data_IF_966688691895
#
_entry.id   IF_966688691895
#
_cell.length_a   1.000
_cell.length_b   1.000
_cell.length_c   1.000
_cell.angle_alpha   90.00
_cell.angle_beta   90.00
_cell.angle_gamma   90.00
#
_symmetry.space_group_name_H-M   'P 1'
#
loop_
_entity.id
_entity.type
_entity.pdbx_description
1 polymer ?
#
# COMPACT_ATOMS: atom_id res chain seq x y z
N UNK A 1 11.64 -24.14 -44.73
CA UNK A 1 10.81 -22.98 -44.28
C UNK A 1 11.23 -21.80 -43.85
N UNK A 2 11.22 -21.04 -43.92
CA UNK A 2 11.54 -19.52 -43.05
C UNK A 2 11.30 -19.02 -42.17
N UNK A 3 12.83 -18.38 -41.47
CA UNK A 3 12.13 -17.94 -40.07
C UNK A 3 11.80 -16.95 -40.17
N UNK A 4 11.23 -15.49 -40.52
CA UNK A 4 10.28 -14.81 -41.13
C UNK A 4 8.73 -16.05 -40.91
N UNK A 5 8.80 -16.51 -41.91
CA UNK A 5 7.23 -17.09 -41.35
C UNK A 5 6.74 -17.83 -40.01
N UNK A 6 7.73 -18.29 -39.33
CA UNK A 6 7.76 -18.67 -37.93
C UNK A 6 7.20 -16.65 -36.86
N UNK A 7 8.36 -16.26 -36.90
CA UNK A 7 8.11 -14.72 -36.56
C UNK A 7 6.94 -13.81 -37.10
N UNK A 8 6.75 -14.60 -37.67
CA UNK A 8 5.66 -13.26 -38.61
C UNK A 8 4.07 -14.03 -37.43
N UNK A 9 3.87 -15.24 -37.58
CA UNK A 9 2.93 -15.92 -36.79
C UNK A 9 3.29 -15.87 -34.88
N UNK A 10 4.51 -15.81 -34.52
CA UNK A 10 4.53 -15.51 -33.58
C UNK A 10 4.36 -14.18 -32.65
N UNK A 11 4.19 -13.25 -33.77
CA UNK A 11 4.21 -11.53 -33.73
C UNK A 11 2.95 -11.56 -33.63
N UNK A 12 2.41 -12.11 -34.56
CA UNK A 12 0.96 -11.87 -34.78
C UNK A 12 -0.08 -12.87 -33.45
N UNK A 13 -0.18 -13.78 -33.36
CA UNK A 13 -0.39 -14.49 -32.25
C UNK A 13 -0.69 -13.74 -30.65
N UNK A 14 0.98 -13.28 -30.86
CA UNK A 14 1.35 -12.14 -29.58
C UNK A 14 0.34 -11.01 -29.15
N UNK A 15 0.13 -10.43 -30.37
CA UNK A 15 -0.26 -9.06 -30.47
C UNK A 15 -1.51 -9.05 -30.94
N UNK A 16 -2.30 -9.85 -30.70
CA UNK A 16 -3.67 -10.53 -31.09
C UNK A 16 -4.17 -11.13 -30.18
N UNK A 17 -3.79 -11.70 -29.13
CA UNK A 17 -4.03 -12.23 -27.87
C UNK A 17 -4.42 -11.21 -26.96
N UNK A 18 -5.25 -11.58 -26.24
CA UNK A 18 -6.17 -10.46 -25.04
C UNK A 18 -4.82 -9.89 -24.16
N UNK A 19 -4.00 -10.42 -23.63
CA UNK A 19 -3.07 -10.58 -22.30
C UNK A 19 -1.68 -10.80 -22.92
N UNK A 20 -1.38 -10.57 -24.38
CA UNK A 20 0.36 -10.78 -25.25
C UNK A 20 0.68 -12.22 -24.40
N UNK A 21 -0.04 -13.25 -24.91
CA UNK A 21 0.17 -14.51 -24.16
C UNK A 21 1.45 -15.39 -25.33
N UNK A 22 2.01 -15.91 -24.53
CA UNK A 22 2.53 -16.98 -25.87
C UNK A 22 2.12 -17.64 -26.73
N UNK A 23 2.70 -18.24 -27.75
CA UNK A 23 2.54 -19.31 -28.39
C UNK A 23 3.01 -21.00 -28.04
N UNK A 24 2.38 -22.05 -27.63
CA UNK A 24 2.64 -22.95 -26.86
C UNK A 24 3.48 -23.89 -28.33
N UNK A 25 4.60 -24.32 -28.18
CA UNK A 25 5.66 -24.74 -29.21
C UNK A 25 4.31 -25.99 -29.81
N UNK A 26 3.93 -26.82 -29.05
CA UNK A 26 2.87 -26.96 -29.70
C UNK A 26 1.99 -27.29 -30.82
N UNK A 27 1.76 -25.41 -31.06
CA UNK A 27 0.68 -24.66 -31.53
C UNK A 27 1.43 -24.40 -32.65
N UNK A 28 2.85 -23.72 -32.13
CA UNK A 28 3.71 -23.03 -33.64
C UNK A 28 4.03 -24.55 -34.36
N UNK A 29 4.04 -25.88 -33.80
CA UNK A 29 4.48 -27.04 -34.16
C UNK A 29 3.67 -27.45 -35.24
N UNK A 30 2.54 -27.70 -35.30
CA UNK A 30 1.36 -27.52 -35.96
C UNK A 30 1.33 -26.79 -37.37
N UNK A 31 1.28 -25.33 -36.61
CA UNK A 31 1.56 -24.49 -37.70
C UNK A 31 2.41 -24.65 -38.83
N UNK A 32 3.46 -24.86 -38.62
CA UNK A 32 4.79 -24.95 -38.84
C UNK A 32 5.03 -25.93 -39.92
N UNK A 33 3.98 -27.36 -39.12
CA UNK A 33 4.23 -28.58 -39.71
C UNK A 33 5.50 -29.28 -39.54
N UNK A 34 5.74 -28.88 -38.66
CA UNK A 34 7.42 -28.94 -38.17
C UNK A 34 7.79 -30.30 -36.83
N UNK A 35 8.42 -31.49 -37.22
CA UNK A 35 8.69 -32.13 -35.94
C UNK A 35 9.80 -31.75 -34.75
N UNK A 36 9.52 -32.28 -33.20
CA UNK A 36 10.34 -31.77 -32.09
C UNK A 36 11.52 -31.49 -32.38
N UNK A 37 12.78 -32.00 -33.05
CA UNK A 37 14.05 -31.66 -33.69
C UNK A 37 14.25 -30.28 -34.35
N UNK A 38 13.47 -30.52 -35.34
CA UNK A 38 13.66 -29.24 -36.21
C UNK A 38 12.98 -28.33 -35.81
N UNK A 39 12.05 -28.13 -34.89
CA UNK A 39 11.22 -26.87 -34.02
C UNK A 39 12.46 -26.34 -32.64
N UNK A 40 13.38 -27.60 -31.83
CA UNK A 40 13.95 -26.98 -31.51
C UNK A 40 15.19 -26.62 -32.14
N UNK A 41 15.60 -27.04 -32.79
CA UNK A 41 17.17 -25.87 -33.95
C UNK A 41 16.16 -24.89 -34.29
N UNK A 42 15.00 -24.82 -34.91
CA UNK A 42 15.01 -23.58 -35.36
C UNK A 42 14.50 -22.71 -34.07
N UNK A 43 14.07 -22.59 -32.73
CA UNK A 43 13.85 -22.27 -31.68
C UNK A 43 15.30 -21.41 -30.86
N UNK A 44 16.20 -22.67 -30.74
CA UNK A 44 17.69 -22.50 -30.29
C UNK A 44 18.41 -21.18 -31.76
N UNK A 45 18.06 -21.02 -33.08
CA UNK A 45 18.90 -20.30 -33.85
C UNK A 45 18.05 -18.88 -33.34
N UNK A 46 16.81 -19.00 -33.53
CA UNK A 46 15.98 -17.73 -32.92
C UNK A 46 16.12 -17.29 -31.70
N UNK A 47 16.57 -17.61 -30.50
CA UNK A 47 16.67 -17.33 -29.21
C UNK A 47 18.36 -17.02 -29.24
N UNK A 48 19.35 -17.55 -30.43
CA UNK A 48 20.53 -16.90 -30.20
C UNK A 48 20.64 -15.87 -30.87
N UNK A 49 20.13 -15.62 -31.92
CA UNK A 49 19.23 -14.09 -32.89
C UNK A 49 18.85 -12.99 -31.81
N UNK A 50 17.81 -13.07 -31.01
CA UNK A 50 17.10 -12.53 -29.95
C UNK A 50 15.98 -12.24 -30.22
N UNK A 51 15.82 -12.60 -31.50
CA UNK A 51 14.11 -12.55 -32.27
C UNK A 51 13.10 -13.02 -31.62
N UNK A 52 13.21 -14.57 -30.76
CA UNK A 52 12.43 -15.07 -29.92
C UNK A 52 12.84 -14.92 -28.20
N UNK A 53 11.80 -15.12 -27.16
CA UNK A 53 12.23 -15.72 -26.03
C UNK A 53 11.00 -16.69 -25.26
N UNK A 54 12.13 -17.69 -25.11
CA UNK A 54 11.12 -19.32 -24.48
C UNK A 54 10.74 -19.18 -23.09
N UNK A 55 9.95 -19.60 -22.77
CA UNK A 55 9.45 -19.46 -21.08
C UNK A 55 9.31 -21.08 -20.63
N UNK A 56 9.82 -21.57 -19.86
CA UNK A 56 9.49 -22.72 -19.65
C UNK A 56 8.96 -23.27 -18.84
N UNK A 57 8.18 -22.46 -17.82
CA UNK A 57 7.45 -22.73 -16.41
C UNK A 57 8.41 -22.74 -15.34
N UNK A 58 9.37 -22.23 -15.42
CA UNK A 58 10.54 -22.63 -14.32
C UNK A 58 10.60 -21.34 -13.47
N UNK A 59 10.59 -19.94 -14.03
CA UNK A 59 10.75 -18.96 -13.51
C UNK A 59 9.76 -18.38 -13.26
N UNK A 60 8.25 -18.68 -13.77
CA UNK A 60 6.54 -18.54 -13.25
C UNK A 60 5.93 -19.58 -13.58
N UNK A 61 5.42 -20.15 -12.92
CA UNK A 61 4.65 -21.44 -12.60
C UNK A 61 3.77 -21.78 -14.30
N UNK A 62 3.48 -20.80 -14.85
CA UNK A 62 2.41 -20.53 -16.18
C UNK A 62 2.90 -19.67 -16.92
N UNK A 63 3.65 -20.47 -18.12
CA UNK A 63 4.48 -20.35 -19.04
C UNK A 63 4.01 -19.45 -20.13
N UNK A 64 2.31 -19.50 -20.32
CA UNK A 64 1.72 -18.53 -21.48
C UNK A 64 1.48 -17.05 -20.55
N UNK A 65 2.46 -16.61 -19.35
CA UNK A 65 1.89 -15.19 -18.96
C UNK A 65 3.57 -14.91 -19.07
N UNK A 66 3.97 -14.21 -19.88
CA UNK A 66 5.39 -13.64 -19.65
C UNK A 66 5.57 -12.74 -18.39
N UNK A 67 5.96 -13.31 -17.14
CA UNK A 67 6.08 -12.68 -15.48
C UNK A 67 6.77 -11.34 -16.17
N UNK A 68 8.26 -11.87 -16.42
CA UNK A 68 9.27 -10.63 -16.50
C UNK A 68 9.52 -10.52 -17.71
N UNK A 69 10.36 -9.78 -17.69
CA UNK A 69 11.23 -9.67 -19.09
C UNK A 69 12.90 -9.90 -18.91
N UNK A 70 13.23 -9.86 -17.82
CA UNK A 70 14.65 -9.94 -17.53
C UNK A 70 15.24 -11.37 -17.60
N UNK A 71 14.65 -12.23 -18.11
CA UNK A 71 15.15 -13.52 -18.40
C UNK A 71 16.23 -13.69 -19.84
N UNK A 72 17.33 -13.23 -19.48
CA UNK A 72 18.60 -13.39 -20.51
C UNK A 72 18.42 -14.33 -21.61
N UNK A 73 18.79 -14.01 -22.92
CA UNK A 73 18.85 -15.41 -23.73
C UNK A 73 20.27 -16.30 -23.90
N UNK A 74 21.16 -16.09 -22.91
CA UNK A 74 21.99 -17.21 -22.33
C UNK A 74 21.00 -18.27 -21.28
N UNK A 75 20.37 -17.44 -20.60
CA UNK A 75 19.88 -18.48 -19.54
C UNK A 75 18.54 -19.28 -20.37
N UNK A 76 18.10 -18.36 -21.22
CA UNK A 76 17.44 -19.56 -21.79
C UNK A 76 17.74 -20.75 -22.65
N UNK A 77 18.87 -20.66 -22.93
CA UNK A 77 19.59 -21.18 -23.69
C UNK A 77 19.73 -22.94 -23.15
N UNK A 78 20.48 -22.13 -21.52
CA UNK A 78 20.56 -22.82 -20.65
C UNK A 78 19.39 -23.69 -19.88
N UNK A 79 18.21 -22.88 -20.12
CA UNK A 79 17.17 -23.78 -19.85
C UNK A 79 16.75 -24.76 -20.66
N UNK A 80 16.56 -24.25 -22.23
CA UNK A 80 16.48 -24.95 -23.70
C UNK A 80 17.26 -26.61 -23.23
N UNK A 81 18.47 -26.24 -22.84
CA UNK A 81 19.66 -27.59 -22.71
C UNK A 81 19.40 -28.39 -21.36
N UNK A 82 19.14 -28.02 -20.21
CA UNK A 82 18.61 -28.54 -19.04
C UNK A 82 17.34 -28.94 -19.00
N UNK A 83 16.18 -28.53 -19.52
CA UNK A 83 14.93 -28.64 -19.18
C UNK A 83 14.42 -29.62 -20.84
N UNK A 84 15.62 -29.43 -21.70
CA UNK A 84 14.89 -29.55 -23.21
C UNK A 84 13.36 -28.73 -23.78
N UNK A 85 13.08 -29.04 -24.88
CA UNK A 85 12.27 -28.09 -25.15
C UNK A 85 10.80 -29.70 -25.49
N UNK A 86 9.51 -28.71 -24.72
CA UNK A 86 8.26 -29.63 -24.61
C UNK A 86 7.27 -28.54 -24.91
N UNK A 87 5.98 -29.79 -25.11
CA UNK A 87 4.97 -29.22 -25.76
C UNK A 87 4.34 -27.76 -25.19
N UNK A 88 4.50 -27.85 -24.02
CA UNK A 88 3.85 -26.98 -22.95
C UNK A 88 4.92 -25.50 -22.23
N UNK A 89 6.14 -25.54 -23.26
CA UNK A 89 6.55 -24.64 -23.80
C UNK A 89 5.84 -23.27 -24.61
N UNK A 90 6.41 -22.07 -23.79
CA UNK A 90 5.64 -20.94 -24.68
C UNK A 90 6.81 -19.70 -25.65
N UNK A 91 6.53 -19.30 -26.65
CA UNK A 91 7.36 -18.66 -27.05
C UNK A 91 6.37 -17.94 -27.46
N UNK A 92 7.57 -16.54 -27.11
CA UNK A 92 7.36 -14.98 -27.28
C UNK A 92 8.25 -14.33 -28.20
N UNK A 93 7.03 -13.21 -29.56
CA UNK A 93 8.28 -12.26 -30.00
C UNK A 93 9.82 -11.72 -29.09
N UNK A 94 10.94 -11.30 -29.24
CA UNK A 94 11.90 -11.32 -28.78
C UNK A 94 12.17 -9.51 -28.80
N UNK A 95 12.28 -8.90 -27.84
CA UNK A 95 12.48 -7.19 -27.44
C UNK A 95 13.07 -6.95 -29.29
N UNK A 96 14.11 -7.46 -29.93
CA UNK A 96 14.53 -6.86 -30.56
C UNK A 96 13.72 -7.30 -31.90
N UNK A 97 13.13 -8.12 -32.11
CA UNK A 97 12.20 -8.35 -33.15
C UNK A 97 10.69 -7.45 -32.57
N UNK A 98 10.29 -7.34 -32.04
CA UNK A 98 9.38 -5.91 -31.41
C UNK A 98 9.35 -4.96 -32.15
N UNK A 99 10.69 -4.37 -31.90
CA UNK A 99 11.24 -2.93 -32.07
C UNK A 99 11.08 -2.51 -33.24
N UNK A 100 11.60 -3.27 -34.39
CA UNK A 100 10.96 -3.42 -36.31
C UNK A 100 9.35 -3.38 -36.62
N UNK A 101 8.58 -3.13 -35.54
CA UNK A 101 7.40 -3.52 -35.74
C UNK A 101 6.55 -2.21 -35.74
N UNK A 102 5.36 -1.49 -36.22
CA UNK A 102 5.20 -0.38 -36.28
C UNK A 102 3.96 -0.19 -34.79
N UNK A 103 4.49 -0.73 -33.87
CA UNK A 103 3.64 -0.80 -32.64
C UNK A 103 3.21 0.78 -31.84
N UNK A 104 3.70 1.59 -32.33
CA UNK A 104 3.34 3.04 -31.95
C UNK A 104 1.79 3.68 -32.62
N UNK A 105 1.64 3.22 -33.53
CA UNK A 105 0.48 3.25 -34.64
C UNK A 105 -0.85 2.59 -33.69
N UNK A 106 -0.57 0.80 -33.64
CA UNK A 106 -1.39 0.19 -33.07
C UNK A 106 -2.10 0.52 -32.02
N UNK A 107 -1.00 1.00 -30.60
CA UNK A 107 -1.77 1.13 -29.71
C UNK A 107 -1.29 2.51 -29.13
N UNK A 108 -1.66 3.30 -30.14
CA UNK A 108 -2.15 5.28 -29.78
C UNK A 108 -3.03 5.12 -28.94
N UNK A 109 -2.81 6.22 -27.71
CA UNK A 109 -3.57 6.79 -26.07
C UNK A 109 -3.57 5.54 -25.47
N UNK A 110 -2.83 4.62 -25.61
CA UNK A 110 -2.42 2.84 -24.32
C UNK A 110 -1.34 2.74 -24.21
N UNK A 111 -0.25 3.61 -23.29
CA UNK A 111 1.11 3.49 -23.33
C UNK A 111 1.12 2.40 -22.79
N UNK A 112 0.46 1.40 -21.46
CA UNK A 112 0.84 0.08 -20.88
C UNK A 112 -0.04 -1.18 -21.73
N UNK A 113 -0.43 -1.18 -22.75
CA UNK A 113 -0.58 -1.92 -23.81
C UNK A 113 0.66 -1.65 -24.76
N UNK A 114 1.11 -0.60 -25.07
CA UNK A 114 2.44 -0.66 -25.63
C UNK A 114 3.58 -1.14 -25.28
N UNK A 115 3.74 -1.09 -23.96
CA UNK A 115 4.89 -1.39 -23.31
C UNK A 115 4.66 -2.99 -23.31
N UNK A 116 3.39 -3.31 -22.94
CA UNK A 116 3.12 -4.95 -22.97
C UNK A 116 4.01 -5.47 -24.38
N UNK A 117 3.13 -4.93 -25.71
CA UNK A 117 3.16 -5.06 -27.06
C UNK A 117 4.80 -5.37 -27.28
N UNK A 118 5.57 -4.50 -26.66
CA UNK A 118 6.79 -4.10 -26.61
C UNK A 118 7.94 -5.15 -25.67
N UNK A 119 7.08 -6.29 -25.51
CA UNK A 119 8.18 -7.29 -24.70
C UNK A 119 8.11 -7.37 -23.61
N UNK A 120 7.42 -6.19 -22.72
CA UNK A 120 7.67 -6.19 -21.10
C UNK A 120 7.16 -7.15 -20.71
N UNK A 121 7.63 -7.65 -19.47
CA UNK A 121 6.85 -8.30 -18.18
C UNK A 121 5.52 -7.91 -17.82
N UNK A 122 4.56 -9.04 -17.80
CA UNK A 122 2.95 -8.38 -16.96
C UNK A 122 3.14 -8.15 -15.19
N UNK A 123 4.01 -8.70 -14.27
CA UNK A 123 4.39 -8.45 -13.56
C UNK A 123 5.76 -7.44 -13.15
N UNK A 124 5.76 -7.08 -14.15
CA UNK A 124 6.51 -5.86 -13.66
C UNK A 124 5.92 -4.20 -13.19
N UNK A 125 6.49 -3.96 -12.26
CA UNK A 125 5.71 -2.65 -11.81
C UNK A 125 6.54 -1.41 -12.54
N UNK A 126 5.18 -0.62 -12.45
CA UNK A 126 5.55 0.94 -12.57
C UNK A 126 5.16 1.67 -11.67
N UNK A 127 6.31 2.79 -10.66
CA UNK A 127 6.06 3.48 -9.83
C UNK A 127 5.43 4.94 -10.67
N UNK A 128 4.37 4.83 -8.93
CA UNK A 128 3.52 6.44 -9.55
C UNK A 128 3.33 7.45 -8.53
N UNK A 129 3.04 8.98 -8.75
CA UNK A 129 2.79 10.14 -7.92
C UNK A 129 2.05 9.58 -6.94
N UNK A 130 1.92 9.61 -5.54
CA UNK A 130 0.54 9.58 -4.95
C UNK A 130 -0.61 10.25 -5.03
N UNK A 131 -0.96 11.59 -6.05
CA UNK A 131 -2.09 11.91 -6.21
C UNK A 131 -2.61 11.49 -7.31
N UNK A 132 -2.29 10.53 -8.01
CA UNK A 132 -2.78 9.76 -8.95
C UNK A 132 -4.20 8.88 -8.05
N UNK A 133 -4.22 8.59 -7.01
CA UNK A 133 -5.18 7.48 -6.37
C UNK A 133 -5.64 8.93 -5.90
N UNK A 134 -5.76 10.18 -5.87
CA UNK A 134 -6.44 11.26 -5.09
C UNK A 134 -8.35 11.09 -5.98
N UNK A 135 -8.57 10.67 -6.89
CA UNK A 135 -9.56 10.89 -8.10
C UNK A 135 -10.18 9.75 -7.50
N UNK A 136 -9.37 8.62 -7.38
CA UNK A 136 -10.48 7.47 -6.68
C UNK A 136 -10.77 7.56 -5.48
N UNK A 137 -10.06 8.15 -4.07
CA UNK A 137 -9.64 8.31 -2.92
C UNK A 137 -11.29 9.30 -2.31
N UNK A 138 -11.47 10.53 -3.04
CA UNK A 138 -12.55 11.28 -3.05
C UNK A 138 -13.44 11.21 -3.61
N UNK A 139 -13.48 10.81 -4.66
CA UNK A 139 -14.92 10.73 -6.00
C UNK A 139 -15.60 9.22 -4.69
N UNK A 140 -17.26 9.60 -4.49
CA UNK A 140 -17.45 8.45 -3.53
C UNK A 140 -18.21 7.11 -4.76
N UNK A 141 -18.47 7.44 -5.63
CA UNK A 141 -18.75 6.22 -6.78
C UNK A 141 -17.19 5.23 -6.93
N UNK A 142 -16.26 5.49 -6.46
CA UNK A 142 -15.21 4.39 -6.12
C UNK A 142 -15.25 3.82 -5.32
N UNK A 143 -14.98 2.11 -5.14
CA UNK A 143 -14.46 1.59 -4.15
C UNK A 143 -12.62 2.22 -3.95
N UNK A 144 -12.15 2.41 -2.91
CA UNK A 144 -10.71 2.73 -2.58
C UNK A 144 -10.33 2.24 -1.57
N UNK A 145 -9.63 1.20 -1.57
CA UNK A 145 -9.42 0.43 0.25
C UNK A 145 -8.02 -0.03 0.13
N UNK A 146 -7.12 0.50 1.15
CA UNK A 146 -5.77 0.60 1.12
C UNK A 146 -5.85 -0.19 2.87
N UNK A 147 -4.82 -1.63 2.86
CA UNK A 147 -4.34 -1.55 4.11
C UNK A 147 -2.68 -0.62 4.38
N UNK A 148 -2.70 0.35 3.41
CA UNK A 148 -1.06 0.53 3.04
C UNK A 148 0.07 -0.23 2.55
N UNK A 149 -0.22 -1.38 2.73
CA UNK A 149 0.85 -2.18 1.78
C UNK A 149 0.36 -2.88 0.52
N UNK A 150 -1.07 -2.61 0.32
CA UNK A 150 -1.62 -3.68 -0.65
C UNK A 150 -3.25 -2.26 -0.39
N UNK A 151 -3.88 -2.17 -1.87
CA UNK A 151 -4.95 -1.29 -2.21
C UNK A 151 -5.78 -2.18 -3.24
N UNK A 152 -6.81 -1.59 -3.46
CA UNK A 152 -7.78 -2.06 -4.63
C UNK A 152 -8.48 -1.07 -5.36
N UNK A 153 -8.82 -0.53 -6.14
CA UNK A 153 -9.81 0.35 -7.05
C UNK A 153 -10.54 -0.71 -7.48
N UNK A 154 -12.33 0.15 -6.85
CA UNK A 154 -13.78 -0.09 -8.30
C UNK A 154 -14.48 0.76 -8.28
N UNK A 155 -14.97 0.40 -9.16
CA UNK A 155 -16.08 1.33 -9.68
C UNK A 155 -17.46 0.82 -8.28
N UNK A 156 -18.46 1.41 -7.71
CA UNK A 156 -19.13 0.84 -7.23
C UNK A 156 -20.49 0.14 -7.64
N UNK A 157 -20.75 -0.83 -7.29
CA UNK A 157 -22.16 -1.67 -8.22
C UNK A 157 -22.86 -1.10 -8.52
N UNK A 158 -23.94 0.29 -7.94
CA UNK A 158 -24.77 1.28 -8.09
C UNK A 158 -24.19 1.67 -9.20
N UNK A 159 -23.16 2.57 -9.31
CA UNK A 159 -23.17 2.71 -10.59
C UNK A 159 -22.19 2.16 -11.82
N UNK A 160 -22.18 1.00 -11.77
CA UNK A 160 -21.78 -0.03 -12.82
C UNK A 160 -22.83 0.19 -13.82
N UNK A 161 -22.57 0.35 -15.01
CA UNK A 161 -23.64 0.36 -16.32
C UNK A 161 -24.34 1.53 -16.35
N UNK A 162 -24.59 1.97 -15.11
CA UNK A 162 -25.13 3.56 -15.06
C UNK A 162 -24.83 4.47 -15.70
N UNK A 163 -25.81 5.16 -16.50
CA UNK A 163 -25.73 6.37 -17.33
C UNK A 163 -25.03 7.78 -16.83
N UNK A 164 -25.08 7.66 -15.19
CA UNK A 164 -23.82 8.28 -14.12
C UNK A 164 -22.69 8.44 -14.51
N UNK A 165 -22.36 7.05 -14.97
CA UNK A 165 -20.70 7.17 -15.14
C UNK A 165 -20.25 6.50 -16.54
N UNK A 166 -19.36 7.41 -17.43
CA UNK A 166 -18.95 6.75 -18.57
C UNK A 166 -18.38 5.79 -18.72
N UNK A 167 -18.50 4.96 -19.96
CA UNK A 167 -17.72 3.46 -19.52
C UNK A 167 -15.97 4.02 -19.18
N UNK A 168 -15.66 4.84 -19.73
CA UNK A 168 -14.15 4.73 -19.70
C UNK A 168 -13.87 4.89 -18.16
N UNK A 169 -14.42 5.35 -17.34
CA UNK A 169 -14.39 5.74 -16.07
C UNK A 169 -14.76 4.42 -15.03
N UNK A 170 -15.45 3.49 -15.72
CA UNK A 170 -15.65 2.55 -15.10
C UNK A 170 -14.58 1.15 -15.19
N UNK A 171 -13.61 1.71 -14.05
CA UNK A 171 -12.07 1.44 -13.84
C UNK A 171 -12.09 -0.02 -12.38
N UNK A 172 -11.66 -0.88 -13.10
CA UNK A 172 -11.46 -2.10 -12.07
C UNK A 172 -9.66 -2.40 -11.98
N UNK A 173 -8.65 -1.92 -10.83
CA UNK A 173 -7.75 -1.95 -10.71
C UNK A 173 -7.16 -2.87 -9.10
N UNK A 174 -7.60 -4.01 -10.14
CA UNK A 174 -7.43 -5.71 -9.19
C UNK A 174 -6.77 -5.01 -8.00
N UNK A 175 -5.01 -4.91 -8.13
CA UNK A 175 -4.43 -4.66 -6.75
C UNK A 175 -3.57 -3.81 -7.48
N UNK A 176 -3.06 -2.80 -6.51
CA UNK A 176 -1.73 -1.66 -6.50
C UNK A 176 -0.98 -2.24 -4.93
N UNK A 177 0.16 -1.73 -4.98
CA UNK A 177 0.61 -1.77 -3.99
C UNK A 177 1.55 -0.68 -3.55
N UNK A 178 2.73 -0.29 -3.15
CA UNK A 178 3.36 0.83 -2.39
C UNK A 178 4.90 0.16 -2.79
N UNK A 179 5.60 1.29 -3.32
CA UNK A 179 7.37 1.44 -3.62
C UNK A 179 7.87 2.30 -3.09
N UNK A 180 9.43 2.47 -2.46
CA UNK A 180 10.02 3.38 -1.89
C UNK A 180 11.27 3.17 -2.70
N UNK A 181 11.71 4.54 -3.56
CA UNK A 181 13.36 4.76 -3.66
C UNK A 181 14.26 4.67 -2.16
N UNK A 182 15.43 4.73 -2.43
CA UNK A 182 16.27 5.32 -1.53
C UNK A 182 16.11 6.22 -0.13
N UNK A 183 15.32 6.69 -0.57
CA UNK A 183 15.31 8.07 0.82
C UNK A 183 14.32 7.86 1.43
N UNK A 184 13.23 6.81 0.97
CA UNK A 184 12.39 5.94 1.80
C UNK A 184 10.96 6.88 0.76
N UNK A 185 11.04 7.81 -0.07
CA UNK A 185 10.48 8.24 -0.94
C UNK A 185 9.22 7.59 -1.15
N UNK A 186 7.77 7.95 -0.99
CA UNK A 186 6.93 6.31 -1.35
C UNK A 186 6.00 6.90 -2.78
N UNK A 187 5.61 5.79 -3.19
CA UNK A 187 5.13 6.03 -4.60
C UNK A 187 4.23 4.73 -4.99
N UNK A 188 3.34 4.92 -5.36
CA UNK A 188 2.36 3.58 -5.79
C UNK A 188 2.43 2.83 -6.81
N UNK A 189 2.83 1.84 -6.58
CA UNK A 189 3.36 0.66 -7.60
C UNK A 189 1.88 -0.14 -8.15
N UNK A 190 2.40 -0.21 -9.21
CA UNK A 190 1.15 -1.49 -10.22
C UNK A 190 2.10 -2.30 -11.41
N UNK A 191 1.39 -3.16 -11.25
CA UNK A 191 1.66 -3.69 -12.40
C UNK A 191 1.41 -3.56 -13.69
N UNK A 192 2.29 -4.15 -15.19
CA UNK A 192 1.67 -3.60 -16.01
C UNK A 192 0.53 -4.17 -16.55
N UNK A 193 0.41 -5.66 -15.90
CA UNK A 193 -0.92 -6.49 -16.89
C UNK A 193 -2.43 -5.43 -15.89
N UNK A 194 -2.69 -5.09 -14.76
CA UNK A 194 -3.67 -3.76 -14.25
C UNK A 194 -3.67 -2.95 -14.90
N UNK A 195 -2.41 -2.13 -15.07
CA UNK A 195 -2.23 -1.19 -15.90
C UNK A 195 -2.80 -0.92 -17.63
N UNK A 196 -2.25 -2.04 -18.08
CA UNK A 196 -2.86 -2.31 -19.60
C UNK A 196 -4.44 -2.76 -19.77
N UNK A 197 -5.05 -2.96 -18.64
CA UNK A 197 -6.38 -3.04 -18.52
C UNK A 197 -7.20 -2.24 -18.08
N UNK A 198 -6.93 -1.23 -17.86
CA UNK A 198 -7.86 0.24 -17.43
C UNK A 198 -7.97 1.00 -19.44
N UNK A 199 -8.93 1.71 -18.80
CA UNK A 199 -9.22 2.46 -20.46
C UNK A 199 -8.54 3.17 -20.39
N UNK A 200 -8.06 3.39 -22.27
CA UNK A 200 -7.45 4.36 -23.09
C UNK A 200 -6.50 5.71 -21.75
N UNK A 201 -8.55 6.32 -21.74
CA UNK A 201 -8.05 7.25 -20.79
C UNK A 201 -7.40 7.25 -19.24
N UNK A 202 -7.84 6.27 -18.59
CA UNK A 202 -7.36 6.21 -17.18
C UNK A 202 -5.88 6.08 -17.45
N UNK A 203 -5.81 4.57 -18.84
CA UNK A 203 -3.86 4.68 -18.81
C UNK A 203 -3.11 6.32 -19.16
N UNK A 204 -3.81 7.19 -19.72
CA UNK A 204 -2.90 8.27 -19.98
C UNK A 204 -2.86 8.97 -18.46
N UNK A 205 -3.91 9.23 -17.86
CA UNK A 205 -3.93 9.57 -16.57
C UNK A 205 -2.88 8.77 -15.53
N UNK A 206 -2.25 7.94 -15.47
CA UNK A 206 -1.60 6.99 -15.15
C UNK A 206 -0.69 7.12 -15.51
N UNK A 207 -0.43 7.35 -16.60
CA UNK A 207 1.05 7.35 -17.41
C UNK A 207 1.81 8.89 -17.05
N UNK A 208 0.69 9.63 -17.41
CA UNK A 208 1.16 11.23 -16.75
C UNK A 208 1.55 11.58 -15.43
N UNK A 209 1.70 10.88 -14.57
CA UNK A 209 2.21 10.47 -13.04
C UNK A 209 3.10 9.39 -13.15
N UNK A 210 3.67 9.09 -13.96
CA UNK A 210 4.78 7.76 -13.72
C UNK A 210 6.21 8.51 -13.33
N UNK A 211 6.59 8.01 -12.44
CA UNK A 211 7.76 8.21 -11.62
C UNK A 211 9.04 7.64 -11.97
N UNK A 212 10.27 8.25 -12.52
CA UNK A 212 11.39 7.53 -13.00
C UNK A 212 12.38 7.54 -11.54
N UNK A 213 12.85 6.65 -11.92
CA UNK A 213 13.69 6.03 -10.82
C UNK A 213 13.65 4.32 -10.36
N UNK A 214 14.77 4.13 -9.32
CA UNK A 214 14.63 2.98 -8.90
C UNK A 214 13.49 3.08 -7.59
N UNK A 215 12.73 2.27 -7.53
CA UNK A 215 11.35 2.18 -6.70
C UNK A 215 11.19 0.70 -6.54
N UNK A 216 11.79 0.44 -5.30
CA UNK A 216 11.67 -1.04 -4.83
C UNK A 216 10.29 -1.16 -4.04
N UNK A 217 9.34 -2.10 -4.54
CA UNK A 217 8.27 -2.42 -4.04
C UNK A 217 8.07 -3.15 -2.27
N UNK A 218 7.34 -2.27 -1.38
CA UNK A 218 6.95 -3.01 -0.40
C UNK A 218 7.01 -4.01 -0.14
N UNK A 219 8.19 -4.74 0.80
CA UNK A 219 8.42 -6.39 0.99
C UNK A 219 7.06 -6.81 1.32
N UNK A 220 6.27 -6.66 1.52
CA UNK A 220 4.26 -7.72 1.91
C UNK A 220 3.58 -7.52 0.40
N UNK A 221 3.71 -6.11 -0.01
CA UNK A 221 3.60 -6.22 -1.59
C UNK A 221 3.64 -7.44 -2.65
N UNK A 222 5.48 -7.11 -2.45
CA UNK A 222 6.13 -8.30 -3.41
C UNK A 222 5.89 -9.65 -3.13
N UNK A 223 6.05 -9.57 -1.71
CA UNK A 223 6.09 -11.22 -1.07
C UNK A 223 4.41 -12.09 -1.49
N UNK A 224 3.67 -10.47 -1.36
CA UNK A 224 1.83 -11.33 -1.58
C UNK A 224 1.66 -11.77 -2.80
N UNK A 225 2.00 -10.47 -3.84
CA UNK A 225 1.54 -10.19 -5.34
C UNK A 225 2.75 -11.32 -6.28
N UNK A 226 3.68 -11.39 -5.94
CA UNK A 226 4.47 -12.28 -7.02
C UNK A 226 5.31 -13.42 -6.42
N UNK A 227 5.77 -13.67 -4.75
CA UNK A 227 5.71 -15.00 -4.08
C UNK A 227 4.96 -16.30 -3.75
N UNK A 228 3.18 -15.44 -3.82
CA UNK A 228 2.37 -16.08 -3.57
C UNK A 228 2.38 -16.34 -2.27
N UNK A 229 3.43 -15.67 -0.98
CA UNK A 229 3.18 -15.78 0.27
C UNK A 229 2.45 -14.67 1.58
N UNK A 230 2.10 -14.90 2.76
CA UNK A 230 1.68 -13.91 3.32
C UNK A 230 1.75 -12.84 4.02
N UNK A 231 1.39 -11.46 4.15
CA UNK A 231 1.98 -10.83 4.91
C UNK A 231 2.53 -11.27 6.20
N UNK A 232 3.55 -10.51 6.92
CA UNK A 232 3.95 -11.05 7.88
C UNK A 232 4.23 -9.73 8.84
N UNK A 233 3.49 -8.54 8.48
CA UNK A 233 3.38 -7.00 9.37
C UNK A 233 1.97 -7.06 8.87
N UNK A 234 1.52 -5.48 9.87
CA UNK A 234 0.09 -5.07 9.49
C UNK A 234 0.94 -3.82 9.37
N UNK A 235 -0.04 -2.77 9.24
CA UNK A 235 0.49 -1.55 8.99
C UNK A 235 0.56 -0.57 9.86
N UNK A 236 0.90 0.36 10.47
CA UNK A 236 1.30 1.32 12.08
C UNK A 236 0.06 1.90 12.47
N UNK A 237 -0.84 2.54 11.22
CA UNK A 237 -2.32 3.16 11.22
C UNK A 237 -3.58 1.79 11.71
N UNK A 238 -3.00 0.41 11.12
CA UNK A 238 -3.97 -1.03 11.72
C UNK A 238 -3.99 -1.43 13.51
N UNK A 239 -2.37 -1.03 13.55
CA UNK A 239 -1.73 -1.72 15.10
C UNK A 239 -2.40 -0.41 16.27
N UNK A 240 -2.14 0.88 15.36
CA UNK A 240 -2.72 1.90 16.34
C UNK A 240 -4.06 1.61 16.75
N UNK A 241 -5.23 1.62 15.43
CA UNK A 241 -6.59 1.26 16.09
C UNK A 241 -6.72 -0.09 16.98
N UNK A 242 -5.93 -1.02 16.76
CA UNK A 242 -6.00 -2.29 17.82
C UNK A 242 -5.45 -1.51 19.09
N UNK A 243 -4.65 -0.88 19.55
CA UNK A 243 -4.13 -0.39 20.99
C UNK A 243 -5.05 0.31 21.93
N UNK A 244 -5.96 0.82 20.84
CA UNK A 244 -6.94 1.85 21.34
C UNK A 244 -7.94 0.79 21.69
N UNK A 245 -8.22 -0.38 21.04
CA UNK A 245 -9.25 -1.36 21.25
C UNK A 245 -8.96 -2.30 22.40
N UNK A 246 -7.54 -2.73 22.95
CA UNK A 246 -7.01 -3.84 23.42
C UNK A 246 -6.76 -2.89 24.87
N UNK A 247 -6.74 -1.48 25.10
CA UNK A 247 -7.12 -0.16 26.24
C UNK A 247 -8.26 -0.63 26.82
N UNK A 248 -9.26 -0.05 25.72
CA UNK A 248 -10.49 -0.31 26.30
C UNK A 248 -11.02 -1.51 26.97
N UNK A 249 -10.50 -2.92 26.25
CA UNK A 249 -10.66 -4.60 26.83
C UNK A 249 -10.02 -4.23 28.40
N UNK A 250 -8.52 -4.06 28.91
CA UNK A 250 -7.69 -3.67 29.96
C UNK A 250 -8.69 -2.33 30.78
N UNK A 251 -9.66 -1.40 30.34
CA UNK A 251 -10.11 -0.75 31.27
C UNK A 251 -11.49 -1.38 31.79
N UNK A 252 -12.03 -2.41 31.01
CA UNK A 252 -13.42 -2.95 31.51
C UNK A 252 -12.98 -4.17 32.38
N UNK A 253 -11.81 -4.81 32.40
CA UNK A 253 -10.71 -5.53 33.10
C UNK A 253 -10.55 -5.20 34.72
N UNK A 254 -10.18 -3.50 34.46
CA UNK A 254 -10.30 -3.25 36.08
C UNK A 254 -11.70 -2.25 36.59
N UNK A 255 -12.19 -2.52 35.90
CA UNK A 255 -13.52 -2.42 36.63
C UNK A 255 -14.23 -0.68 36.12
N UNK A 256 -13.31 0.00 35.23
CA UNK A 256 -13.73 1.44 34.67
C UNK A 256 -14.26 1.33 33.13
N UNK A 257 -15.15 2.77 33.38
CA UNK A 257 -15.53 3.14 31.84
C UNK A 257 -14.67 2.77 30.90
N UNK A 258 -15.13 2.72 29.25
CA UNK A 258 -13.97 2.94 28.20
C UNK A 258 -12.69 4.02 28.64
N UNK A 259 -11.36 3.67 28.33
CA UNK A 259 -10.45 5.21 28.76
C UNK A 259 -10.54 5.74 26.80
N UNK A 260 -10.95 5.37 25.69
CA UNK A 260 -11.15 5.82 24.44
C UNK A 260 -12.61 5.65 24.02
N UNK A 261 -13.61 6.45 23.98
CA UNK A 261 -15.23 6.62 23.23
C UNK A 261 -15.02 5.70 22.13
N UNK A 262 -14.16 5.50 21.12
CA UNK A 262 -14.41 5.56 19.70
C UNK A 262 -12.76 4.36 19.61
N UNK A 263 -13.12 3.33 19.05
CA UNK A 263 -11.47 2.35 18.24
C UNK A 263 -11.11 2.15 17.00
N UNK A 264 -12.42 2.96 16.19
CA UNK A 264 -11.96 3.38 14.61
C UNK A 264 -12.02 1.91 14.26
N UNK A 265 -12.01 0.99 14.47
CA UNK A 265 -12.19 -0.79 13.86
C UNK A 265 -12.97 -1.02 12.80
N UNK A 266 -14.58 -0.68 12.78
CA UNK A 266 -15.55 -1.05 11.62
C UNK A 266 -15.46 0.61 10.38
N UNK A 267 -15.11 1.74 11.28
CA UNK A 267 -15.43 2.73 10.76
C UNK A 267 -14.15 3.82 10.69
N UNK A 268 -13.04 2.91 10.20
CA UNK A 268 -12.10 4.08 9.85
C UNK A 268 -12.16 5.16 8.90
N UNK A 269 -11.71 6.37 9.46
CA UNK A 269 -11.20 7.61 8.37
C UNK A 269 -10.58 7.46 7.58
N UNK A 270 -11.21 7.85 6.08
CA UNK A 270 -10.64 7.42 4.75
C UNK A 270 -8.99 8.27 5.21
N UNK A 271 -9.12 9.50 6.01
CA UNK A 271 -8.02 10.40 5.90
C UNK A 271 -6.68 10.06 7.35
N UNK A 272 -7.78 8.52 7.85
CA UNK A 272 -6.34 8.40 8.78
C UNK A 272 -5.61 7.41 8.19
N UNK A 273 -4.48 7.90 7.11
CA UNK A 273 -3.33 6.99 6.69
C UNK A 273 -1.99 8.38 6.28
N UNK A 274 -1.17 7.50 5.62
CA UNK A 274 -0.49 8.39 4.55
C UNK A 274 -0.49 9.21 3.93
N UNK A 275 -0.17 10.21 3.74
CA UNK A 275 -0.46 11.76 2.85
C UNK A 275 -0.39 11.67 1.26
N UNK A 276 -1.59 11.75 0.39
CA UNK A 276 -1.56 11.42 -0.73
C UNK A 276 -1.07 12.90 -1.56
N UNK A 277 -1.31 13.86 -0.91
CA UNK A 277 -0.36 15.10 -1.52
C UNK A 277 0.37 15.67 -0.11
N UNK A 278 1.70 15.51 -0.23
CA UNK A 278 2.56 16.32 1.10
C UNK A 278 2.19 17.87 1.15
N UNK A 279 1.08 18.18 1.50
CA UNK A 279 1.05 19.24 1.41
C UNK A 279 0.50 19.87 2.67
N UNK A 280 0.90 21.24 3.10
CA UNK A 280 0.92 21.61 4.63
C UNK A 280 -0.98 21.15 5.02
N UNK A 281 -1.60 21.74 4.24
CA UNK A 281 -2.94 21.53 4.39
C UNK A 281 -3.81 20.04 4.53
N UNK A 282 -3.17 18.97 4.11
CA UNK A 282 -3.47 17.40 4.09
C UNK A 282 -2.29 17.22 5.43
N UNK A 283 -1.54 17.50 5.66
CA UNK A 283 -0.77 17.26 7.19
C UNK A 283 -1.29 17.94 8.62
N UNK A 284 -1.89 19.44 8.12
CA UNK A 284 -3.12 19.76 9.31
C UNK A 284 -4.42 19.06 9.33
N UNK A 285 -4.57 18.45 8.39
CA UNK A 285 -6.08 17.67 8.34
C UNK A 285 -5.57 16.28 8.67
N UNK A 286 -4.49 15.61 8.52
CA UNK A 286 -4.32 14.65 9.65
C UNK A 286 -3.58 15.09 11.05
N UNK A 287 -3.29 16.26 11.27
CA UNK A 287 -2.31 15.80 12.73
C UNK A 287 -4.18 16.91 13.61
N UNK A 288 -5.07 16.82 12.93
CA UNK A 288 -6.49 17.36 13.74
C UNK A 288 -6.98 15.99 13.87
N UNK A 289 -7.22 14.95 12.81
CA UNK A 289 -7.76 13.86 13.17
C UNK A 289 -6.91 13.33 14.16
N UNK A 290 -5.65 12.57 14.08
CA UNK A 290 -5.24 11.99 15.02
C UNK A 290 -5.16 12.35 16.31
N UNK A 291 -4.96 14.17 16.48
CA UNK A 291 -5.22 14.93 17.78
C UNK A 291 -7.33 14.08 18.46
N UNK A 292 -8.10 14.18 17.28
CA UNK A 292 -9.25 13.87 17.57
C UNK A 292 -9.40 12.38 18.39
N UNK A 293 -8.59 11.27 17.24
CA UNK A 293 -8.06 10.09 17.72
C UNK A 293 -7.70 9.55 19.06
N UNK A 294 -6.95 10.56 19.84
CA UNK A 294 -6.40 10.36 20.90
C UNK A 294 -6.69 11.39 21.79
N UNK A 295 -6.30 12.82 21.73
CA UNK A 295 -6.48 13.32 23.60
C UNK A 295 -8.10 13.60 23.46
N UNK A 296 -8.52 13.89 22.02
CA UNK A 296 -10.36 14.50 22.15
C UNK A 296 -10.78 12.98 22.58
N UNK A 297 -10.22 12.19 22.01
CA UNK A 297 -10.85 10.70 22.07
C UNK A 297 -11.30 10.03 23.71
N UNK A 298 -10.27 10.59 24.50
CA UNK A 298 -9.70 10.11 25.99
C UNK A 298 -11.65 10.49 26.86
N UNK A 299 -12.10 9.64 26.96
CA UNK A 299 -13.49 9.98 27.65
C UNK A 299 -12.86 10.26 29.25
N UNK A 300 -13.80 11.42 30.20
CA UNK A 300 -13.45 12.37 31.40
C UNK A 300 -14.35 11.11 32.40
N UNK A 301 -15.05 9.58 31.90
CA UNK A 301 -15.86 9.09 33.05
C UNK A 301 -15.05 8.29 33.36
N UNK A 302 -13.90 8.03 32.66
CA UNK A 302 -12.46 6.72 33.18
C UNK A 302 -12.53 7.45 34.48
N UNK A 303 -12.19 8.52 34.68
CA UNK A 303 -11.48 9.50 35.96
C UNK A 303 -11.72 9.56 36.80
N UNK A 304 -13.48 9.43 37.03
CA UNK A 304 -14.54 9.31 38.18
C UNK A 304 -14.15 8.87 39.55
N UNK A 305 -14.61 9.55 40.30
CA UNK A 305 -13.99 8.75 41.47
C UNK A 305 -12.62 8.68 41.98
N UNK A 306 -12.06 9.19 40.90
CA UNK A 306 -10.36 8.38 41.05
C UNK A 306 -9.24 10.19 41.42
N UNK A 307 -9.53 10.90 40.83
CA UNK A 307 -9.13 12.25 40.25
C UNK A 307 -9.75 13.67 40.25
N UNK A 308 -9.31 14.39 40.58
CA UNK A 308 -10.46 15.64 40.52
C UNK A 308 -10.62 16.36 39.03
N UNK A 309 -12.48 16.16 38.48
CA UNK A 309 -12.10 16.66 37.24
C UNK A 309 -12.18 18.02 37.16
N UNK A 310 -12.61 18.96 38.20
CA UNK A 310 -12.02 20.24 38.16
C UNK A 310 -11.05 20.97 38.80
N UNK A 311 -10.41 21.95 38.41
CA UNK A 311 -9.64 23.13 39.16
C UNK A 311 -9.74 24.08 39.40
N UNK A 312 -9.58 24.60 40.36
CA UNK A 312 -10.27 26.12 40.98
C UNK A 312 -8.46 26.78 40.31
N UNK A 313 -8.89 27.94 39.68
CA UNK A 313 -8.05 29.10 38.98
C UNK A 313 -8.54 30.47 39.82
N UNK A 314 -7.59 31.00 40.37
CA UNK A 314 -7.67 32.14 41.09
C UNK A 314 -7.32 33.58 40.03
N UNK A 315 -8.48 34.18 39.83
CA UNK A 315 -8.01 35.14 38.96
C UNK A 315 -7.20 36.46 39.12
N UNK A 316 -7.29 37.53 38.32
CA UNK A 316 -6.41 39.11 38.71
C UNK A 316 -7.10 39.42 39.74
N UNK A 317 -8.37 39.20 39.68
CA UNK A 317 -9.54 40.00 40.84
C UNK A 317 -9.59 39.07 42.02
N UNK A 318 -8.85 38.18 42.44
CA UNK A 318 -9.38 37.03 43.50
C UNK A 318 -10.48 36.42 43.59
N UNK A 319 -11.40 36.33 42.57
CA UNK A 319 -12.22 35.47 42.03
C UNK A 319 -11.83 33.69 41.90
N UNK A 320 -12.61 33.20 42.53
CA UNK A 320 -12.28 31.39 42.09
C UNK A 320 -13.05 31.54 40.62
N UNK A 321 -12.09 30.66 39.46
CA UNK A 321 -12.63 30.30 38.25
C UNK A 321 -12.90 28.43 38.44
N UNK A 322 -13.83 27.87 38.52
CA UNK A 322 -13.53 26.49 38.01
C UNK A 322 -13.55 26.58 37.17
N UNK A 323 -12.53 25.60 36.71
CA UNK A 323 -12.14 25.19 34.87
C UNK A 323 -12.16 23.44 34.72
N UNK A 324 -12.91 23.11 34.01
CA UNK A 324 -12.89 21.83 33.66
C UNK A 324 -11.60 21.44 33.23
N UNK A 325 -10.96 20.46 33.91
CA UNK A 325 -9.24 19.67 33.44
C UNK A 325 -9.42 19.15 32.09
N UNK A 326 -8.29 19.23 31.17
CA UNK A 326 -8.03 18.71 30.10
C UNK A 326 -8.57 17.35 30.33
N UNK A 327 -8.01 16.26 29.12
CA UNK A 327 -8.08 14.71 29.22
C UNK A 327 -6.54 14.30 29.09
N UNK A 328 -5.88 15.00 29.05
CA UNK A 328 -4.53 14.59 29.16
C UNK A 328 -4.43 14.84 30.02
N UNK A 329 -4.36 16.06 30.71
CA UNK A 329 -3.83 16.42 32.32
C UNK A 329 -4.56 15.58 33.26
N UNK A 330 -6.01 14.92 33.10
CA UNK A 330 -6.35 13.84 33.88
C UNK A 330 -5.60 12.63 33.64
N UNK A 331 -5.65 12.14 32.47
CA UNK A 331 -4.72 11.02 32.05
C UNK A 331 -3.40 10.80 32.60
N UNK A 332 -2.63 11.82 32.35
CA UNK A 332 -0.97 12.20 33.59
C UNK A 332 -1.87 11.93 34.87
N UNK A 333 -2.30 13.04 35.28
CA UNK A 333 -2.58 12.76 37.04
C UNK A 333 -3.31 11.37 37.65
N UNK A 334 -3.74 10.63 36.77
CA UNK A 334 -4.15 9.33 37.17
C UNK A 334 -2.86 8.41 37.09
N UNK A 335 -2.41 8.41 35.78
CA UNK A 335 -1.34 7.53 35.40
C UNK A 335 -0.28 7.87 36.67
N UNK A 336 0.31 8.81 37.12
CA UNK A 336 0.97 9.72 38.10
C UNK A 336 1.10 9.19 39.34
N UNK A 337 -0.32 8.94 40.16
CA UNK A 337 -1.19 8.36 41.25
C UNK A 337 -1.33 6.92 41.54
N UNK A 338 -1.68 6.48 40.29
CA UNK A 338 -1.43 4.45 40.00
C UNK A 338 -0.35 3.92 39.65
N UNK A 339 0.82 4.73 38.92
CA UNK A 339 1.86 3.51 38.10
C UNK A 339 3.17 4.80 38.75
N UNK A 340 3.91 3.61 39.00
CA UNK A 340 5.27 4.27 39.55
C UNK A 340 6.28 3.28 38.33
N UNK A 341 6.71 3.57 37.41
CA UNK A 341 7.52 3.31 36.52
C UNK A 341 8.86 3.01 37.21
N UNK A 342 10.00 2.09 36.96
CA UNK A 342 10.85 1.49 37.19
C UNK A 342 12.19 2.95 36.44
N UNK A 343 11.42 3.10 35.21
CA UNK A 343 12.30 4.19 34.18
C UNK A 343 10.88 4.96 33.55
N UNK A 344 11.61 6.58 33.90
CA UNK A 344 10.78 7.46 34.05
C UNK A 344 10.25 7.65 32.09
N UNK A 345 11.71 7.24 31.72
CA UNK A 345 11.86 7.43 30.66
C UNK A 345 10.64 7.36 29.20
N UNK A 346 10.19 6.36 29.09
CA UNK A 346 9.17 5.60 28.20
C UNK A 346 7.73 6.33 28.82
N UNK A 347 7.39 6.67 29.65
CA UNK A 347 6.62 7.41 30.67
C UNK A 347 6.52 8.87 30.21
N UNK A 348 7.61 9.47 30.20
CA UNK A 348 7.55 10.70 29.85
C UNK A 348 7.47 11.07 27.89
N UNK A 349 7.86 10.14 27.61
CA UNK A 349 7.94 10.29 26.23
C UNK A 349 6.62 9.84 25.34
N UNK A 350 5.84 9.09 26.22
CA UNK A 350 4.66 8.88 26.05
C UNK A 350 3.61 10.21 25.92
N UNK A 351 3.40 11.08 27.09
CA UNK A 351 3.08 12.07 27.79
C UNK A 351 3.46 13.55 26.29
N UNK A 352 4.52 13.26 25.66
CA UNK A 352 5.84 14.51 25.53
C UNK A 352 5.02 14.06 23.55
N UNK A 353 4.73 12.81 23.43
CA UNK A 353 3.96 12.83 22.23
C UNK A 353 2.38 13.16 22.24
N UNK A 354 1.68 12.95 23.09
CA UNK A 354 0.35 13.31 23.35
C UNK A 354 0.44 14.95 23.46
N UNK A 355 1.20 15.77 24.02
CA UNK A 355 1.44 16.61 23.79
C UNK A 355 1.77 17.85 22.76
N UNK A 356 2.59 17.12 21.93
CA UNK A 356 3.10 17.52 20.82
C UNK A 356 2.34 17.35 19.47
N UNK A 357 1.46 16.29 19.50
CA UNK A 357 0.06 16.22 18.80
C UNK A 357 -1.07 17.52 19.08
N UNK A 358 -1.19 17.63 20.14
CA UNK A 358 -1.92 18.63 20.67
C UNK A 358 -1.60 19.61 20.27
N UNK A 359 -0.19 20.11 20.04
CA UNK A 359 0.80 21.34 19.84
C UNK A 359 0.51 22.12 18.93
N UNK A 360 0.90 20.49 18.01
CA UNK A 360 0.83 20.90 15.98
C UNK A 360 -0.58 21.51 16.03
N UNK A 361 -1.90 20.41 16.75
CA UNK A 361 -3.38 20.94 16.13
C UNK A 361 -3.69 21.82 16.67
N UNK A 362 -2.99 23.06 17.60
CA UNK A 362 -3.09 24.54 17.35
C UNK A 362 -2.37 25.54 16.98
N UNK A 363 -1.13 25.27 15.94
CA UNK A 363 -0.66 26.12 15.06
C UNK A 363 -1.22 26.19 13.78
N UNK A 364 -1.70 25.41 12.96
CA UNK A 364 -2.86 26.51 11.96
C UNK A 364 -3.50 27.36 12.19
N UNK A 365 -4.64 26.88 13.48
CA UNK A 365 -5.92 27.73 13.74
C UNK A 365 -5.27 29.31 14.68
N UNK A 366 -4.02 29.41 14.67
CA UNK A 366 -3.60 30.97 14.50
C UNK A 366 -2.51 31.69 13.70
N UNK A 367 -2.59 30.96 12.46
CA UNK A 367 -2.01 31.62 11.50
C UNK A 367 -2.40 30.95 10.17
N UNK A 368 -2.65 32.08 8.93
CA UNK A 368 -3.23 31.96 7.89
C UNK A 368 -1.84 31.55 6.92
N UNK A 369 -1.53 30.27 6.83
CA UNK A 369 -0.22 29.78 6.18
C UNK A 369 -0.26 29.55 4.50
N UNK A 370 0.32 29.71 3.87
CA UNK A 370 0.23 29.18 2.15
C UNK A 370 0.17 28.14 2.27
N UNK A 371 -0.89 27.58 1.59
CA UNK A 371 -0.60 26.05 1.15
C UNK A 371 0.39 25.51 0.23
N UNK A 372 1.68 25.25 0.90
CA UNK A 372 3.12 24.58 0.08
C UNK A 372 3.31 23.23 -0.20
N UNK A 373 3.23 22.53 -0.78
CA UNK A 373 3.99 21.55 -1.56
C UNK A 373 5.21 21.03 -0.76
N UNK A 374 5.30 20.01 -0.06
CA UNK A 374 6.91 19.79 1.01
C UNK A 374 7.03 18.23 1.05
N UNK A 375 7.56 17.30 0.08
CA UNK A 375 7.73 16.26 1.12
C UNK A 375 8.47 15.92 2.18
N UNK A 376 8.84 16.62 2.71
CA UNK A 376 9.09 16.86 4.40
C UNK A 376 8.18 16.70 4.65
N UNK A 377 6.78 16.61 5.00
CA UNK A 377 5.41 16.89 5.56
C UNK A 377 5.53 15.00 5.68
N UNK A 378 5.57 14.18 5.18
CA UNK A 378 5.32 12.78 4.92
C UNK A 378 6.30 12.19 6.17
N UNK A 379 7.38 12.73 6.01
CA UNK A 379 8.52 12.25 6.54
C UNK A 379 8.02 12.38 8.09
N UNK A 380 7.39 13.99 8.19
CA UNK A 380 6.90 14.33 9.65
C UNK A 380 6.11 13.62 10.42
N UNK A 381 5.10 13.21 9.05
CA UNK A 381 3.66 12.55 9.91
C UNK A 381 3.86 11.29 9.82
N UNK A 382 5.01 10.50 9.16
CA UNK A 382 5.73 9.55 9.73
C UNK A 382 6.37 9.34 11.29
N UNK A 383 6.85 9.86 11.49
CA UNK A 383 7.68 10.32 12.63
C UNK A 383 6.68 10.56 13.97
N UNK A 384 5.84 11.63 13.71
CA UNK A 384 4.26 12.08 14.76
C UNK A 384 3.35 10.51 14.62
N UNK A 385 3.17 9.56 13.57
CA UNK A 385 2.42 8.63 13.61
C UNK A 385 3.26 7.44 14.40
N UNK A 386 4.38 7.34 14.76
CA UNK A 386 5.39 6.22 15.06
C UNK A 386 5.55 7.11 17.26
N UNK A 387 5.52 8.11 16.81
CA UNK A 387 5.49 8.91 18.38
C UNK A 387 3.81 8.28 18.77
N UNK A 388 3.42 8.60 18.30
CA UNK A 388 1.59 8.66 18.56
C UNK A 388 1.48 6.66 18.80
N UNK A 389 1.82 5.87 18.21
CA UNK A 389 1.52 4.65 18.43
C UNK A 389 2.49 4.20 19.75
N UNK A 390 3.56 4.39 19.77
CA UNK A 390 4.92 4.51 20.43
C UNK A 390 3.84 4.52 22.17
N UNK A 391 3.47 5.65 22.10
CA UNK A 391 2.40 6.39 23.40
C UNK A 391 1.38 5.11 23.67
N UNK A 392 0.73 5.30 22.78
CA UNK A 392 -0.69 4.25 23.07
C UNK A 392 -0.13 3.11 23.59
N UNK A 393 1.38 2.15 22.78
CA UNK A 393 1.82 0.98 23.49
C UNK A 393 2.33 1.26 24.50
N UNK A 394 2.84 2.20 25.05
CA UNK A 394 3.47 2.28 26.27
C UNK A 394 2.37 2.47 27.76
N UNK A 395 1.12 3.28 26.82
CA UNK A 395 -0.44 3.52 28.00
C UNK A 395 -0.70 2.00 28.06
N UNK A 396 -0.58 1.14 26.97
CA UNK A 396 -1.41 -0.52 26.97
C UNK A 396 0.00 -1.07 28.14
N UNK A 397 1.07 -1.18 28.03
CA UNK A 397 2.14 -1.99 28.63
C UNK A 397 1.86 -1.30 30.45
N UNK A 398 1.60 -0.33 30.71
CA UNK A 398 1.22 0.54 32.08
C UNK A 398 0.30 -0.34 32.40
N UNK A 399 -0.94 -0.14 31.81
CA UNK A 399 -2.86 -0.72 32.20
C UNK A 399 -2.08 -2.77 32.22
N UNK A 400 -1.11 -3.12 31.61
CA UNK A 400 -0.84 -4.68 31.81
C UNK A 400 -0.18 -4.72 32.61
N UNK A 401 0.02 -3.82 33.60
CA UNK A 401 0.80 -4.09 34.58
C UNK A 401 -0.08 -3.98 35.81
N UNK A 402 -1.23 -4.04 35.59
CA UNK A 402 -2.54 -3.71 37.00
C UNK A 402 -2.93 -5.07 37.87
N UNK A 403 -3.02 -5.40 38.79
CA UNK A 403 -3.61 -6.69 39.16
C UNK A 403 -4.42 -7.54 38.83
N UNK A 404 -5.47 -7.10 38.43
CA UNK A 404 -6.80 -7.42 37.47
C UNK A 404 -6.68 -7.53 35.89
N UNK A 405 -5.55 -6.98 35.22
CA UNK A 405 -5.14 -6.98 33.68
C UNK A 405 -4.06 -8.32 33.98
N UNK A 406 -3.43 -8.52 34.55
CA UNK A 406 -2.20 -9.72 34.89
C UNK A 406 -2.81 -10.80 35.22
N UNK A 407 -4.39 -10.53 35.69
CA UNK A 407 -5.03 -11.91 36.18
C UNK A 407 -5.35 -12.75 35.19
N UNK A 408 -6.06 -11.78 34.00
CA UNK A 408 -6.99 -12.12 33.23
C UNK A 408 -6.85 -11.35 32.07
N UNK A 409 -5.32 -11.28 31.03
CA UNK A 409 -5.00 -10.81 30.27
C UNK A 409 -6.05 -10.88 28.87
N UNK A 410 -6.18 -9.56 28.62
CA UNK A 410 -7.22 -9.49 27.04
C UNK A 410 -6.51 -10.21 25.80
N UNK A 411 -6.60 -10.59 25.04
CA UNK A 411 -6.56 -11.24 24.08
C UNK A 411 -5.49 -9.83 23.35
N UNK A 412 -4.06 -10.34 23.01
CA UNK A 412 -3.76 -9.08 22.47
C UNK A 412 -3.17 -10.03 20.66
N UNK A 413 -3.74 -9.45 19.33
CA UNK A 413 -3.06 -9.78 18.20
C UNK A 413 -2.04 -10.22 18.10
N UNK A 414 -1.82 -11.07 17.33
CA UNK A 414 -0.23 -11.66 16.93
C UNK A 414 0.98 -10.65 16.36
N UNK A 415 0.53 -9.96 15.50
CA UNK A 415 1.65 -9.12 14.96
C UNK A 415 1.75 -8.17 16.29
N UNK A 416 0.99 -7.50 16.76
CA UNK A 416 0.86 -6.58 17.69
C UNK A 416 1.91 -6.63 19.36
N UNK A 417 1.64 -8.40 19.42
CA UNK A 417 2.09 -8.93 21.06
C UNK A 417 3.71 -9.03 20.01
N UNK A 418 4.04 -9.36 18.93
CA UNK A 418 5.41 -9.38 18.52
C UNK A 418 6.24 -8.31 17.93
N UNK A 419 5.48 -7.39 17.50
CA UNK A 419 5.94 -6.01 16.84
C UNK A 419 6.15 -6.06 15.87
N UNK A 420 5.23 -6.84 15.11
CA UNK A 420 5.33 -7.12 13.72
C UNK A 420 4.73 -6.11 12.99
N UNK A 421 5.25 -5.01 12.78
CA UNK A 421 4.44 -3.27 12.08
C UNK A 421 5.39 -3.03 11.11
N UNK A 422 4.96 -2.33 10.03
CA UNK A 422 5.49 -1.78 8.92
C UNK A 422 5.19 -0.24 9.41
N UNK A 423 6.04 0.53 9.88
CA UNK A 423 6.53 2.25 9.84
C UNK A 423 6.25 3.24 8.42
N UNK A 424 6.67 2.01 7.35
CA UNK A 424 6.44 2.74 6.19
C UNK A 424 5.32 2.83 4.76
#
# INVERSE_FOLDING_TARGET
MTDSAALDYISEFYLSSRDFNGVPVRTLRKHLGLDMLATSELLERLVKSEEVDLLFGNVHPNPHIKAFSHITHEQQLEFLKELGLTDSVCVYPGKKHLAKLPLASRFEGRPFDLELARGYGQLEHRAFDLSVLEHYRNDPRYYYETDFINGSISIKDEYFENQSMPKHDQVLLQSFGFAYDKDLNRAVAVFLRYLADLSPEHQRVWHAKMLSGDYKLHPDYYRNSILGDWGTRISIFEAFTLELKVINQMAALIGKPALFRNVFQSERPKEFGFLLRPTLAEFNAFILLLDKMLSDNIDKAFFENDVRLEEDKTRSDGKIEVRQKGTLALLEEWLRKYFRPADPEPFESMFKAFRTVRRLRQKPAHAVNENLFDLTYFKEQRKIMIDAYDALRTLRLVLANHPKVRRSPPEIQEHLAKGEIWDI
#
